data_IF_569446651014
#
_entry.id   IF_569446651014
#
_cell.length_a   1.000
_cell.length_b   1.000
_cell.length_c   1.000
_cell.angle_alpha   90.00
_cell.angle_beta   90.00
_cell.angle_gamma   90.00
#
_symmetry.space_group_name_H-M   'P 1'
#
loop_
_entity.id
_entity.type
_entity.pdbx_description
1 polymer ?
#
# COMPACT_ATOMS: atom_id res chain seq x y z
N UNK A 1 15.27 -18.11 6.41
CA UNK A 1 14.00 -17.00 5.90
C UNK A 1 13.44 -17.38 4.75
N UNK A 2 12.34 -18.33 4.80
CA UNK A 2 10.96 -18.55 4.05
C UNK A 2 10.60 -17.49 3.35
N UNK A 3 11.19 -17.06 2.31
CA UNK A 3 10.64 -15.95 1.15
C UNK A 3 9.61 -15.70 0.98
N UNK A 4 8.47 -15.83 1.43
CA UNK A 4 7.30 -16.04 1.27
C UNK A 4 6.77 -15.13 0.02
N UNK A 5 6.95 -15.34 -0.83
CA UNK A 5 6.40 -14.44 -2.40
C UNK A 5 5.92 -13.08 -3.07
N UNK A 6 6.89 -12.43 -2.38
CA UNK A 6 7.53 -11.18 -2.83
C UNK A 6 6.44 -10.25 -2.74
N UNK A 7 5.69 -10.59 -1.70
CA UNK A 7 4.16 -9.88 -1.75
C UNK A 7 4.18 -9.10 -0.52
N UNK A 8 3.69 -7.81 -0.59
CA UNK A 8 3.73 -7.07 0.55
C UNK A 8 1.94 -6.98 0.86
N UNK A 9 1.90 -7.85 2.10
CA UNK A 9 0.69 -7.13 2.65
C UNK A 9 0.22 -6.36 3.61
N UNK A 10 -0.61 -5.27 3.18
CA UNK A 10 -1.16 -4.68 4.26
C UNK A 10 -2.37 -5.08 5.12
N UNK A 11 -2.73 -5.86 5.69
CA UNK A 11 -3.23 -6.12 6.76
C UNK A 11 -4.92 -5.20 6.86
N UNK A 12 -4.61 -4.19 6.95
CA UNK A 12 -5.30 -3.01 7.46
C UNK A 12 -4.52 -1.59 7.95
N UNK A 13 -4.80 -0.77 7.09
CA UNK A 13 -5.06 0.85 7.68
C UNK A 13 -6.34 1.52 7.95
N UNK A 14 -5.83 2.60 8.90
CA UNK A 14 -6.58 3.28 10.09
C UNK A 14 -5.93 4.72 9.38
N UNK A 15 -6.96 5.89 9.85
CA UNK A 15 -6.82 7.14 9.82
C UNK A 15 -6.87 7.17 11.12
N UNK A 16 -5.92 8.38 11.99
CA UNK A 16 -6.12 9.07 13.20
C UNK A 16 -7.33 9.48 13.14
N UNK A 17 -8.23 10.02 13.71
CA UNK A 17 -9.51 10.64 13.92
C UNK A 17 -9.56 11.87 13.59
N UNK A 18 -10.59 12.39 12.91
CA UNK A 18 -10.32 13.81 11.90
C UNK A 18 -9.65 13.80 11.08
N UNK A 19 -8.83 12.78 10.87
CA UNK A 19 -8.08 13.02 9.31
C UNK A 19 -8.99 12.30 8.12
N UNK A 20 -9.55 13.64 7.21
CA UNK A 20 -10.23 13.07 6.21
C UNK A 20 -8.82 12.37 4.93
N UNK A 21 -9.71 11.43 4.47
CA UNK A 21 -8.98 11.38 2.98
C UNK A 21 -8.70 11.92 2.02
N UNK A 22 -7.89 12.62 1.25
CA UNK A 22 -7.19 13.32 0.16
C UNK A 22 -6.70 12.85 -0.86
N UNK A 23 -6.73 13.16 -2.06
CA UNK A 23 -5.89 12.64 -3.18
C UNK A 23 -4.71 13.08 -2.46
N UNK A 24 -4.06 13.94 -1.73
CA UNK A 24 -2.44 13.64 -1.24
C UNK A 24 -1.95 13.53 -0.53
N UNK A 25 -3.06 12.88 0.52
CA UNK A 25 -3.25 11.71 1.49
C UNK A 25 -2.91 10.23 0.98
N UNK A 26 -3.06 9.87 -0.25
CA UNK A 26 -3.64 8.88 -0.92
C UNK A 26 -2.63 8.49 -1.51
N UNK A 27 -1.97 9.91 -2.24
CA UNK A 27 -0.21 9.74 -3.09
C UNK A 27 0.79 9.50 -2.67
N UNK A 28 0.77 10.18 -1.37
CA UNK A 28 1.31 9.87 -0.05
C UNK A 28 1.63 8.44 0.38
N UNK A 29 0.69 7.97 0.80
CA UNK A 29 0.58 6.76 1.52
C UNK A 29 1.30 5.79 0.31
N UNK A 30 0.31 6.17 -1.25
CA UNK A 30 0.71 4.70 -2.03
C UNK A 30 2.50 4.87 -2.03
N UNK A 31 2.93 6.12 -2.37
CA UNK A 31 4.68 6.23 -2.55
C UNK A 31 4.99 5.51 -1.44
N UNK A 32 5.07 6.20 0.09
CA UNK A 32 5.71 5.23 1.17
C UNK A 32 5.25 3.57 1.35
N UNK A 33 4.43 3.01 1.33
CA UNK A 33 3.92 2.13 0.92
C UNK A 33 4.82 1.15 -0.24
N UNK A 34 4.66 1.71 -1.35
CA UNK A 34 5.85 1.57 -2.52
C UNK A 34 7.61 1.33 -2.04
N UNK A 35 7.30 2.20 -1.65
CA UNK A 35 9.07 2.54 -1.31
C UNK A 35 9.59 1.50 0.06
N UNK A 36 8.35 1.14 0.63
CA UNK A 36 8.77 0.00 1.74
C UNK A 36 8.55 -1.32 1.14
N UNK A 37 7.67 -1.33 0.06
CA UNK A 37 7.49 -2.70 -0.36
C UNK A 37 8.68 -2.84 -1.51
N UNK A 38 9.47 -2.27 -2.30
CA UNK A 38 11.04 -2.14 -2.94
C UNK A 38 11.80 -2.49 -2.28
N UNK A 39 12.06 -1.68 -0.70
CA UNK A 39 13.21 -1.99 0.05
C UNK A 39 13.30 -3.47 0.58
N UNK A 40 11.84 -3.84 0.86
CA UNK A 40 11.52 -5.38 0.68
C UNK A 40 11.84 -6.32 0.02
N UNK A 41 11.82 -5.69 -1.03
CA UNK A 41 12.09 -6.55 -2.24
C UNK A 41 10.95 -7.40 -2.83
N UNK A 42 10.02 -6.84 -2.65
CA UNK A 42 8.35 -6.74 -3.01
C UNK A 42 8.30 -6.91 -4.49
N UNK A 43 7.59 -7.73 -5.00
CA UNK A 43 6.45 -6.89 -6.64
C UNK A 43 5.54 -7.05 -6.70
N UNK A 44 4.86 -6.72 -5.56
CA UNK A 44 3.14 -6.56 -5.17
C UNK A 44 3.10 -6.15 -3.68
N UNK A 45 1.96 -4.98 -3.73
CA UNK A 45 1.70 -4.72 -2.55
C UNK A 45 -0.02 -5.09 -2.42
N UNK A 46 -0.43 -6.07 -1.82
CA UNK A 46 -2.08 -6.14 -0.93
C UNK A 46 -2.47 -5.65 -0.12
N UNK A 47 -3.98 -4.78 -0.35
CA UNK A 47 -4.37 -4.21 0.56
C UNK A 47 -5.78 -4.93 1.44
N UNK A 48 -5.21 -5.27 2.35
CA UNK A 48 -6.73 -5.38 3.18
C UNK A 48 -7.57 -4.92 3.41
N UNK A 49 -7.79 -4.37 4.89
CA UNK A 49 -8.93 -3.17 5.49
C UNK A 49 -8.33 -2.03 5.14
N UNK A 50 -8.79 -0.55 4.23
CA UNK A 50 -9.03 0.33 4.00
C UNK A 50 -9.93 1.19 4.60
N UNK A 51 -9.72 2.47 5.01
CA UNK A 51 -10.42 3.61 5.46
C UNK A 51 -11.55 3.26 3.54
N UNK A 52 -12.22 4.26 4.49
CA UNK A 52 -13.61 4.61 3.23
C UNK A 52 -13.23 5.53 2.79
N UNK A 53 -13.21 5.84 1.35
CA UNK A 53 -12.71 7.46 0.11
C UNK A 53 -10.81 6.58 0.21
N UNK A 54 -10.43 6.04 0.62
CA UNK A 54 -8.76 6.15 0.42
C UNK A 54 -8.70 4.29 -0.37
N UNK A 55 -8.26 4.65 -1.74
CA UNK A 55 -7.63 3.53 -2.56
C UNK A 55 -9.00 2.91 -3.44
N UNK A 56 -9.99 4.06 -3.34
CA UNK A 56 -11.36 3.46 -4.33
C UNK A 56 -10.88 2.21 -5.48
N UNK A 57 -10.20 3.16 -6.23
CA UNK A 57 -9.65 2.67 -7.63
C UNK A 57 -9.03 0.88 -7.89
N UNK A 58 -8.31 1.06 -6.08
CA UNK A 58 -7.27 0.28 -6.27
C UNK A 58 -7.10 -1.21 -4.84
N UNK A 59 -8.41 -0.95 -4.98
CA UNK A 59 -8.79 -1.68 -3.32
C UNK A 59 -7.91 -3.21 -2.75
N UNK A 60 -7.46 -3.91 -4.46
CA UNK A 60 -7.04 -5.13 -4.67
C UNK A 60 -5.28 -4.98 -4.16
N UNK A 61 -4.74 -3.65 -3.88
CA UNK A 61 -3.17 -3.29 -4.30
C UNK A 61 -3.11 -2.87 -5.85
N UNK A 62 -1.63 -2.95 -5.99
CA UNK A 62 -0.81 -2.27 -7.09
C UNK A 62 0.70 -3.67 -6.71
N UNK A 63 0.96 -3.67 -8.50
CA UNK A 63 2.31 -4.50 -8.56
C UNK A 63 3.44 -2.75 -8.41
N UNK A 64 4.37 -3.94 -8.17
CA UNK A 64 6.01 -2.68 -8.36
C UNK A 64 6.48 -3.05 -9.21
N UNK A 65 6.75 -1.20 -10.13
CA UNK A 65 7.62 -1.96 -11.18
C UNK A 65 9.27 -2.10 -10.69
N UNK A 66 10.00 -2.92 -11.29
CA UNK A 66 11.24 -3.42 -10.79
C UNK A 66 11.90 -1.65 -10.81
N UNK A 67 13.03 -1.80 -10.02
CA UNK A 67 13.80 -0.34 -9.86
C UNK A 67 15.00 -0.62 -11.16
N UNK A 68 14.70 -0.24 -12.06
CA UNK A 68 15.58 -0.06 -13.38
C UNK A 68 17.37 -0.36 -13.33
#
# INVERSE_FOLDING_TARGET
>A
MHRQTGILEVISLWLQEGIKPTTMLQKGLRQAITDFASWQQATRVTLGRCPQGLFTDCRTGWEIDPVA
#
